data_IF_301439985675
#
_entry.id   IF_301439985675
#
_cell.length_a   1.000
_cell.length_b   1.000
_cell.length_c   1.000
_cell.angle_alpha   90.00
_cell.angle_beta   90.00
_cell.angle_gamma   90.00
#
_symmetry.space_group_name_H-M   'P 1'
#
loop_
_entity.id
_entity.type
_entity.pdbx_description
1 polymer ?
#
# COMPACT_ATOMS: atom_id res chain seq x y z
N UNK A 1 15.06 0.69 -4.96
CA UNK A 1 14.58 1.91 -4.58
C UNK A 1 13.52 2.03 -5.56
N UNK A 2 12.59 2.60 -4.62
CA UNK A 2 11.21 3.66 -5.27
C UNK A 2 11.24 5.01 -5.29
N UNK A 3 10.80 6.19 -6.13
CA UNK A 3 11.15 6.99 -6.51
C UNK A 3 9.31 7.79 -6.81
N UNK A 4 9.19 8.86 -5.56
CA UNK A 4 7.75 9.39 -5.69
C UNK A 4 7.70 9.95 -7.24
N UNK A 5 7.20 10.29 -8.10
CA UNK A 5 7.08 10.65 -9.22
C UNK A 5 5.47 11.65 -9.45
N UNK A 6 4.23 11.02 -8.48
CA UNK A 6 3.04 11.87 -8.21
C UNK A 6 2.71 11.37 -6.98
N UNK A 7 2.51 11.62 -6.02
CA UNK A 7 1.83 11.50 -4.35
C UNK A 7 0.63 10.80 -4.33
N UNK A 8 -0.53 11.02 -5.22
CA UNK A 8 -1.74 11.13 -5.15
C UNK A 8 -2.28 11.58 -4.52
N UNK A 9 -3.95 11.57 -4.41
CA UNK A 9 -4.36 12.99 -3.40
C UNK A 9 -4.09 13.13 -1.72
N UNK A 10 -3.73 11.60 -1.03
CA UNK A 10 -3.30 11.20 0.20
C UNK A 10 -2.77 10.01 0.35
N UNK A 11 -1.54 10.05 -0.08
CA UNK A 11 -1.07 8.60 -0.12
C UNK A 11 0.15 8.65 1.43
N UNK A 12 -0.41 7.91 2.40
CA UNK A 12 0.99 7.57 3.47
C UNK A 12 1.34 6.44 3.92
N UNK A 13 2.49 5.88 4.91
CA UNK A 13 2.71 4.88 5.44
C UNK A 13 2.07 4.36 6.19
N UNK A 14 1.56 3.00 6.08
CA UNK A 14 0.51 2.70 7.17
C UNK A 14 0.68 1.23 7.36
N UNK A 15 0.68 0.87 8.58
CA UNK A 15 0.91 -0.75 9.01
C UNK A 15 -0.42 -0.87 10.44
N UNK A 16 -0.09 -1.68 10.74
CA UNK A 16 -1.28 -2.52 12.20
C UNK A 16 -1.79 -1.38 13.25
N UNK A 17 -0.70 -0.50 13.39
CA UNK A 17 -0.71 0.57 14.31
C UNK A 17 0.10 0.54 15.53
N UNK A 18 0.05 1.41 16.05
CA UNK A 18 0.58 1.85 17.33
C UNK A 18 0.28 1.06 18.66
N UNK A 19 0.15 -0.01 19.15
CA UNK A 19 -0.75 -0.60 20.37
C UNK A 19 0.00 -0.09 21.51
N UNK A 20 -0.13 -0.07 22.90
CA UNK A 20 0.01 0.20 23.84
C UNK A 20 0.80 1.73 24.38
N UNK A 21 -0.01 2.64 23.51
CA UNK A 21 0.94 3.54 24.16
C UNK A 21 -0.15 4.37 24.10
N UNK A 22 -1.67 4.47 23.93
CA UNK A 22 -2.95 5.23 24.17
C UNK A 22 -2.61 5.67 25.90
N UNK A 23 -1.98 5.38 26.83
CA UNK A 23 -1.89 5.79 28.04
C UNK A 23 -1.16 7.12 28.13
N UNK A 24 -0.53 7.01 27.02
CA UNK A 24 0.27 8.08 26.83
C UNK A 24 -0.11 9.41 25.84
N UNK A 25 -1.59 8.77 25.77
CA UNK A 25 -2.27 9.85 24.78
C UNK A 25 -2.01 10.02 23.12
N UNK A 26 -1.15 8.96 22.82
CA UNK A 26 -0.88 8.47 21.49
C UNK A 26 -1.56 7.57 20.95
N UNK A 27 -2.47 8.03 19.85
CA UNK A 27 -3.46 7.15 19.38
C UNK A 27 -2.64 5.98 18.20
N UNK A 28 -3.48 4.62 18.28
CA UNK A 28 -2.96 3.67 17.60
C UNK A 28 -3.19 3.91 16.26
N UNK A 29 -3.34 4.42 15.38
CA UNK A 29 -3.45 5.14 13.99
C UNK A 29 -3.24 3.92 13.16
N UNK A 30 -2.70 3.84 12.26
CA UNK A 30 -2.74 2.11 11.39
C UNK A 30 -3.34 2.80 10.16
N UNK A 31 -3.68 0.93 9.43
CA UNK A 31 -5.07 0.89 8.16
C UNK A 31 -6.29 1.42 8.25
N UNK A 32 -6.74 2.12 7.26
CA UNK A 32 -8.32 2.18 7.66
C UNK A 32 -9.49 1.13 7.31
N UNK A 33 -8.63 0.40 6.06
CA UNK A 33 -9.18 -0.85 5.90
C UNK A 33 -8.39 -2.24 6.01
N UNK A 34 -8.87 -2.33 7.43
CA UNK A 34 -7.70 -3.76 7.88
C UNK A 34 -7.89 -4.85 7.25
N UNK A 35 -9.13 -5.30 6.33
CA UNK A 35 -9.08 -6.49 5.81
C UNK A 35 -8.66 -6.27 4.32
N UNK A 36 -8.58 -5.24 3.79
CA UNK A 36 -7.39 -5.12 2.30
C UNK A 36 -6.41 -5.45 3.00
N UNK A 37 -5.75 -4.69 3.73
CA UNK A 37 -4.36 -4.74 4.19
C UNK A 37 -4.09 -6.15 4.74
N UNK A 38 -4.61 -6.96 5.70
CA UNK A 38 -4.19 -8.11 5.99
C UNK A 38 -4.10 -9.00 4.73
N UNK A 39 -4.97 -8.76 3.64
CA UNK A 39 -4.45 -9.73 2.78
C UNK A 39 -3.93 -9.44 1.53
N UNK A 40 -3.27 -8.44 1.79
CA UNK A 40 -2.05 -7.87 0.69
C UNK A 40 -0.70 -8.02 1.36
N UNK A 41 -1.03 -8.03 3.01
CA UNK A 41 0.23 -9.41 3.67
C UNK A 41 0.33 -10.49 3.07
N UNK A 42 -0.54 -11.19 3.46
CA UNK A 42 -1.19 -12.68 2.96
C UNK A 42 -0.40 -13.37 1.66
N UNK A 43 -0.94 -12.19 0.44
CA UNK A 43 -0.63 -12.23 -0.65
C UNK A 43 0.79 -12.23 -1.23
N UNK A 44 1.45 -11.40 -0.61
CA UNK A 44 3.10 -11.61 -0.69
C UNK A 44 3.94 -12.15 0.06
N UNK A 45 3.60 -12.87 1.37
CA UNK A 45 3.92 -13.76 2.57
C UNK A 45 4.35 -12.83 3.24
N UNK A 46 3.89 -11.87 3.97
CA UNK A 46 4.54 -11.27 4.61
C UNK A 46 3.48 -10.86 5.93
N UNK A 47 4.35 -10.45 7.31
CA UNK A 47 3.36 -10.43 8.52
C UNK A 47 3.53 -8.71 8.74
N UNK A 48 2.55 -7.98 9.03
CA UNK A 48 2.48 -6.57 9.40
C UNK A 48 3.24 -5.64 8.64
N UNK A 49 3.88 -6.37 7.66
CA UNK A 49 4.26 -5.11 6.84
C UNK A 49 3.52 -4.07 6.46
N UNK A 50 4.58 -2.72 6.19
CA UNK A 50 4.13 -1.36 5.88
C UNK A 50 3.35 -1.33 4.38
N UNK A 51 2.74 -0.44 4.42
CA UNK A 51 1.79 -0.22 2.94
C UNK A 51 1.86 0.77 2.36
N UNK A 52 2.01 1.11 1.77
CA UNK A 52 1.39 2.39 0.88
C UNK A 52 -0.14 2.66 0.67
N UNK A 53 -0.72 3.14 2.10
CA UNK A 53 -2.15 3.28 1.77
C UNK A 53 -2.84 4.52 1.17
N UNK A 54 -3.61 4.96 0.21
CA UNK A 54 -3.95 6.11 -0.66
C UNK A 54 -5.22 6.02 -0.68
N UNK A 55 -5.84 7.11 -1.29
CA UNK A 55 -7.24 7.88 -1.00
C UNK A 55 -7.62 8.10 -1.94
N UNK A 56 -8.81 7.48 -3.16
CA UNK A 56 -9.31 7.75 -4.45
C UNK A 56 -8.71 7.97 -5.18
N UNK A 57 -7.19 8.45 -5.09
CA UNK A 57 -6.32 8.37 -6.55
C UNK A 57 -4.88 8.11 -6.14
N UNK A 58 -4.90 7.31 -6.36
CA UNK A 58 -3.30 6.17 -5.77
C UNK A 58 -1.98 7.50 -6.58
N UNK A 59 -0.49 6.86 -5.74
CA UNK A 59 0.53 7.45 -6.75
C UNK A 59 1.26 7.18 -7.83
N UNK A 60 1.96 7.67 -8.39
CA UNK A 60 2.87 7.11 -9.31
C UNK A 60 4.09 7.13 -8.80
N UNK A 61 4.84 5.54 -8.78
CA UNK A 61 6.27 5.40 -8.59
C UNK A 61 6.78 5.07 -9.84
N UNK A 62 8.35 5.34 -9.68
CA UNK A 62 9.23 4.78 -10.88
C UNK A 62 10.28 3.52 -9.50
N UNK A 63 10.27 2.51 -10.29
CA UNK A 63 11.03 1.11 -9.72
C UNK A 63 12.42 1.41 -10.45
N UNK A 64 13.71 1.30 -9.10
CA UNK A 64 15.06 1.69 -10.00
C UNK A 64 15.18 0.24 -9.90
N UNK A 65 14.59 -0.98 -9.17
CA UNK A 65 15.28 -1.85 -9.19
C UNK A 65 14.08 -2.81 -8.79
N UNK A 66 14.20 -4.26 -9.57
CA UNK A 66 13.29 -5.21 -9.51
C UNK A 66 12.28 -5.28 -8.66
N UNK A 67 11.25 -5.59 -7.95
CA UNK A 67 10.58 -5.66 -7.01
C UNK A 67 9.05 -6.59 -7.23
N UNK A 68 8.64 -7.27 -6.75
CA UNK A 68 7.18 -7.98 -6.02
C UNK A 68 6.40 -6.85 -5.51
N UNK A 69 5.11 -6.68 -5.89
CA UNK A 69 4.29 -5.98 -5.24
C UNK A 69 2.54 -6.75 -5.39
N UNK A 70 1.90 -6.15 -4.75
CA UNK A 70 0.62 -6.20 -4.66
C UNK A 70 -0.71 -4.92 -4.11
N UNK A 71 -1.27 -4.81 -5.00
CA UNK A 71 -2.42 -3.93 -4.87
C UNK A 71 -3.67 -4.59 -3.86
N UNK A 72 -4.22 -3.81 -3.19
CA UNK A 72 -6.02 -4.41 -2.42
C UNK A 72 -6.40 -3.27 -2.28
N UNK A 73 -7.55 -3.77 -1.74
CA UNK A 73 -8.29 -2.05 -1.67
C UNK A 73 -9.58 -2.00 -2.70
N UNK A 74 -9.88 -0.74 -2.77
CA UNK A 74 -10.91 -0.28 -3.89
C UNK A 74 -10.41 -0.50 -5.11
N UNK A 75 -11.66 -0.37 -5.89
CA UNK A 75 -11.33 -0.99 -7.71
C UNK A 75 -10.32 0.12 -8.41
N UNK A 76 -9.75 -0.01 -8.13
CA UNK A 76 -8.71 0.96 -8.76
C UNK A 76 -8.25 0.19 -10.45
N UNK A 77 -7.80 0.99 -11.67
CA UNK A 77 -6.70 0.23 -12.54
C UNK A 77 -5.25 0.88 -12.70
N UNK A 78 -4.84 -0.25 -11.91
CA UNK A 78 -3.03 0.23 -12.47
C UNK A 78 -2.59 0.02 -13.77
N UNK A 79 -1.16 0.48 -14.05
CA UNK A 79 -0.79 0.10 -14.99
C UNK A 79 0.44 -0.09 -14.39
N UNK A 80 1.12 -0.30 -15.47
CA UNK A 80 2.91 -0.52 -15.36
C UNK A 80 3.23 -0.01 -16.53
N UNK A 81 3.96 0.96 -17.20
CA UNK A 81 4.37 1.29 -17.90
C UNK A 81 3.08 1.69 -19.06
N UNK A 82 2.45 2.10 -18.61
CA UNK A 82 0.71 2.48 -19.34
C UNK A 82 0.45 0.83 -19.76
N UNK A 83 1.03 -0.14 -19.50
CA UNK A 83 -0.22 -1.51 -19.58
C UNK A 83 -1.02 -1.86 -18.25
N UNK A 84 -2.40 -2.44 -18.53
CA UNK A 84 -3.03 -2.70 -17.11
C UNK A 84 -2.67 -3.87 -16.82
N UNK A 85 -2.40 -4.03 -15.06
CA UNK A 85 -2.21 -5.05 -14.21
C UNK A 85 -3.32 -5.53 -13.55
N UNK A 86 -3.33 -6.35 -12.57
CA UNK A 86 -4.41 -6.99 -12.25
C UNK A 86 -4.38 -6.40 -10.75
N UNK A 87 -5.08 -6.19 -9.49
CA UNK A 87 -5.26 -6.49 -8.51
C UNK A 87 -5.37 -7.57 -7.91
N UNK A 88 -5.00 -7.93 -6.57
CA UNK A 88 -4.90 -9.13 -5.76
C UNK A 88 -4.16 -9.85 -6.06
N UNK A 89 -2.96 -10.10 -6.58
CA UNK A 89 -2.14 -11.03 -6.72
C UNK A 89 -0.82 -10.31 -6.65
N UNK A 90 0.29 -11.57 -6.26
CA UNK A 90 1.62 -10.70 -7.05
C UNK A 90 1.73 -10.49 -8.20
N UNK A 91 2.84 -9.23 -8.45
CA UNK A 91 3.38 -9.04 -9.56
C UNK A 91 4.57 -8.67 -9.51
N UNK A 92 5.07 -8.76 -10.90
CA UNK A 92 7.04 -8.58 -10.74
C UNK A 92 6.60 -7.35 -11.35
N UNK A 93 7.73 -6.89 -10.96
CA UNK A 93 7.92 -5.04 -11.51
C UNK A 93 9.43 -5.06 -12.05
N UNK A 94 9.65 -4.40 -13.05
CA UNK A 94 11.16 -4.40 -13.47
C UNK A 94 11.91 -3.25 -13.29
N UNK A 95 13.16 -3.69 -13.16
CA UNK A 95 14.10 -2.14 -12.98
C UNK A 95 13.87 -0.98 -14.49
N UNK A 96 13.24 0.21 -13.62
CA UNK A 96 12.81 0.93 -14.89
C UNK A 96 11.96 0.95 -15.30
N UNK A 97 10.57 0.44 -14.62
CA UNK A 97 9.20 0.30 -14.94
C UNK A 97 8.84 1.53 -13.86
N UNK A 98 7.39 2.08 -14.86
CA UNK A 98 6.68 2.91 -13.98
C UNK A 98 5.21 2.27 -13.25
N UNK A 99 4.48 2.39 -12.46
CA UNK A 99 3.83 2.12 -11.80
C UNK A 99 2.97 3.07 -11.64
N UNK A 100 1.65 3.52 -12.19
CA UNK A 100 0.40 4.50 -12.22
C UNK A 100 -0.60 3.69 -11.43
N UNK A 101 -1.38 4.36 -10.32
CA UNK A 101 -2.47 3.28 -9.66
C UNK A 101 -3.38 4.05 -10.53
N UNK A 102 -3.59 5.74 -10.31
CA UNK A 102 -5.12 6.31 -10.92
C UNK A 102 -6.06 6.39 -9.50
N UNK A 103 -7.06 7.02 -10.51
CA UNK A 103 -8.34 7.08 -9.70
C UNK A 103 -9.14 5.82 -9.56
N UNK A 104 -9.92 5.65 -7.92
CA UNK A 104 -10.55 4.24 -7.79
C UNK A 104 -12.16 4.72 -8.47
N UNK A 105 -12.17 3.09 -9.19
CA UNK A 105 -13.90 3.65 -9.72
C UNK A 105 -15.11 3.34 -8.67
N UNK A 106 -14.75 2.82 -8.01
CA UNK A 106 -15.34 1.77 -6.74
C UNK A 106 -14.49 2.00 -5.41
N UNK A 107 -15.23 2.16 -3.88
CA UNK A 107 -14.58 2.61 -3.09
C UNK A 107 -13.27 3.81 -2.68
N UNK A 108 -12.63 3.50 -1.82
CA UNK A 108 -11.68 4.82 -1.40
C UNK A 108 -10.69 4.51 -1.26
N UNK A 109 -10.33 3.83 0.04
CA UNK A 109 -8.82 3.10 0.33
C UNK A 109 -8.35 2.44 -0.58
N UNK A 110 -7.20 2.12 -1.12
CA UNK A 110 -6.46 1.56 -1.86
C UNK A 110 -4.53 0.98 -0.61
N UNK A 111 -4.45 0.11 -0.73
CA UNK A 111 -3.36 -0.36 -0.40
C UNK A 111 -1.90 -0.85 -1.49
N UNK A 112 -0.98 -0.21 -1.59
CA UNK A 112 0.52 -0.68 -2.22
C UNK A 112 1.19 -1.25 -1.49
N UNK A 113 1.69 -2.83 -1.57
CA UNK A 113 2.78 -3.59 -1.07
C UNK A 113 3.43 -3.48 -1.80
N UNK A 114 5.06 -3.46 -0.99
CA UNK A 114 6.09 -4.40 -2.32
C UNK A 114 7.31 -4.99 -1.06
N UNK A 115 7.29 -6.14 -1.50
CA UNK A 115 8.09 -7.34 -0.33
C UNK A 115 9.61 -6.51 -0.06
N UNK A 116 9.41 -6.96 1.04
CA UNK A 116 10.27 -5.98 1.87
C UNK A 116 10.80 -4.48 2.04
N UNK A 117 9.61 -3.77 1.56
CA UNK A 117 9.61 -2.54 2.00
C UNK A 117 10.66 -2.06 3.56
N UNK A 118 11.02 -1.48 3.42
CA UNK A 118 12.15 -0.96 4.96
C UNK A 118 11.75 0.27 5.07
N UNK A 119 10.57 0.52 5.76
CA UNK A 119 10.64 1.76 6.67
C UNK A 119 10.91 1.99 8.27
N UNK A 120 11.34 3.14 8.42
CA UNK A 120 11.60 3.35 9.97
C UNK A 120 10.28 3.21 10.74
N UNK A 121 10.21 2.50 12.32
CA UNK A 121 9.44 2.46 12.68
C UNK A 121 9.73 3.64 14.52
N UNK A 122 8.48 4.45 14.79
CA UNK A 122 8.89 4.71 15.73
C UNK A 122 7.43 4.15 16.58
N UNK A 123 8.35 3.94 18.07
CA UNK A 123 6.75 3.06 18.93
C UNK A 123 6.22 1.89 18.64
N UNK A 124 6.78 1.16 17.54
CA UNK A 124 7.06 0.28 16.76
C UNK A 124 5.46 0.06 15.58
N UNK A 125 5.86 0.69 15.01
CA UNK A 125 4.90 1.28 13.98
C UNK A 125 5.63 1.97 12.60
N UNK A 126 5.25 1.91 11.48
CA UNK A 126 5.69 2.49 10.67
C UNK A 126 4.58 3.83 10.30
N UNK A 127 3.67 3.46 10.82
CA UNK A 127 2.02 4.44 10.56
C UNK A 127 2.34 5.87 10.50
N UNK A 128 1.89 6.26 9.38
CA UNK A 128 1.48 8.19 9.62
C UNK A 128 0.38 8.32 10.74
N UNK A 129 1.40 9.26 11.22
CA UNK A 129 0.06 10.24 12.06
C UNK A 129 0.84 11.35 12.25
N UNK A 130 0.54 12.65 11.31
CA UNK A 130 1.02 13.61 10.87
C UNK A 130 0.54 14.58 12.24
N UNK A 131 -0.06 14.37 12.87
CA UNK A 131 -0.19 15.51 13.73
C UNK A 131 0.11 15.26 15.45
N UNK A 132 0.84 14.02 15.29
CA UNK A 132 2.15 14.12 16.23
C UNK A 132 3.64 14.01 15.95
N UNK A 133 3.25 14.91 14.35
CA UNK A 133 4.98 14.14 13.66
C UNK A 133 5.30 13.16 13.58
N UNK A 134 4.39 11.78 13.41
CA UNK A 134 5.05 10.87 13.24
C UNK A 134 4.70 10.50 11.42
N UNK A 135 5.73 10.35 10.92
CA UNK A 135 5.51 10.23 9.32
C UNK A 135 5.11 11.42 8.87
N UNK A 136 5.07 11.52 7.74
CA UNK A 136 4.46 12.14 6.59
C UNK A 136 3.53 11.74 5.57
N UNK A 137 2.69 12.61 4.84
CA UNK A 137 2.37 12.40 3.15
C UNK A 137 2.88 12.01 2.49
N UNK A 138 3.28 11.01 1.52
CA UNK A 138 4.21 11.34 0.31
C UNK A 138 4.37 12.40 -0.42
N UNK A 139 5.22 12.68 -0.78
CA UNK A 139 5.80 14.12 -1.78
C UNK A 139 6.21 13.27 -2.87
N UNK A 140 6.78 13.79 -3.49
CA UNK A 140 6.93 14.22 -4.96
C UNK A 140 8.48 14.16 -4.93
N UNK A 141 9.42 13.18 -5.55
CA UNK A 141 10.91 12.67 -4.84
C UNK A 141 10.96 12.25 -4.00
N UNK A 142 10.15 11.59 -2.99
CA UNK A 142 10.73 10.78 -1.99
C UNK A 142 10.86 9.89 -2.51
N UNK A 143 11.52 8.70 -1.66
CA UNK A 143 12.32 7.07 -2.02
C UNK A 143 12.29 6.95 -1.08
N UNK A 144 12.37 5.32 -0.89
CA UNK A 144 11.96 3.98 -0.27
C UNK A 144 13.01 3.01 -0.93
N UNK A 145 13.22 2.36 0.23
CA UNK A 145 14.39 0.89 -0.10
C UNK A 145 13.22 -0.04 0.42
N UNK A 146 14.01 -1.33 -0.41
CA UNK A 146 13.47 -2.15 -0.37
C UNK A 146 15.05 -3.71 -1.04
N UNK A 147 15.12 -4.79 -0.57
CA UNK A 147 16.26 -5.33 -1.11
C UNK A 147 15.02 -6.18 -2.84
N UNK A 148 16.13 -5.97 -3.38
CA UNK A 148 15.60 -7.08 -4.99
C UNK A 148 14.89 -7.87 -4.65
N UNK A 149 13.59 -7.89 -5.48
CA UNK A 149 12.65 -9.13 -4.92
C UNK A 149 12.15 -10.23 -6.61
N UNK A 150 12.00 -11.37 -6.62
CA UNK A 150 11.60 -11.54 -7.71
C UNK A 150 10.28 -12.93 -6.99
N UNK A 151 9.30 -13.16 -8.08
CA UNK A 151 8.81 -14.04 -8.28
C UNK A 151 8.53 -15.10 -9.42
N UNK A 152 8.19 -15.90 -9.04
CA UNK A 152 7.97 -17.13 -10.03
C UNK A 152 6.59 -16.77 -10.47
N UNK A 153 6.32 -17.06 -11.56
CA UNK A 153 5.10 -17.09 -11.97
C UNK A 153 3.88 -17.66 -11.15
N UNK A 154 3.24 -16.65 -10.73
CA UNK A 154 2.36 -17.41 -9.47
C UNK A 154 0.89 -17.53 -10.26
N UNK A 155 0.50 -18.58 -10.30
CA UNK A 155 -1.22 -18.91 -10.94
C UNK A 155 -2.00 -18.80 -9.76
N UNK A 156 -1.81 -17.69 -8.90
CA UNK A 156 -2.65 -17.99 -7.67
C UNK A 156 -3.22 -16.02 -7.33
N UNK A 157 -4.51 -15.99 -7.12
CA UNK A 157 -5.01 -14.72 -6.89
C UNK A 157 -6.13 -14.63 -5.74
N UNK A 158 -6.16 -13.98 -5.42
CA UNK A 158 -7.37 -13.59 -4.17
C UNK A 158 -8.67 -13.01 -5.17
N UNK A 159 -9.87 -13.21 -4.47
CA UNK A 159 -10.97 -12.84 -5.43
C UNK A 159 -11.18 -11.23 -4.77
N UNK A 160 -11.61 -10.32 -4.97
CA UNK A 160 -11.49 -8.95 -4.54
C UNK A 160 -12.75 -8.94 -3.67
N UNK A 161 -12.25 -8.20 -2.53
CA UNK A 161 -13.72 -8.00 -1.55
C UNK A 161 -15.01 -7.52 -2.29
N UNK A 162 -15.89 -8.02 -2.09
CA UNK A 162 -17.64 -7.61 -2.54
C UNK A 162 -18.04 -6.35 -1.76
N UNK A 163 -18.00 -5.11 -2.20
CA UNK A 163 -18.53 -4.21 -1.78
C UNK A 163 -20.13 -4.36 -1.46
N UNK A 164 -20.54 -4.30 -0.23
CA UNK A 164 -22.26 -4.65 -0.39
C UNK A 164 -22.84 -3.15 -0.95
N UNK A 165 -23.55 -3.38 -1.72
CA UNK A 165 -24.88 -1.82 -2.00
C UNK A 165 -25.69 -1.57 -0.79
N UNK A 166 -26.02 -2.54 0.05
CA UNK A 166 -27.20 -2.34 1.05
C UNK A 166 -26.36 -2.79 2.82
N UNK A 167 -26.16 -2.63 3.46
CA UNK A 167 -26.01 -3.76 4.63
C UNK A 167 -27.73 -2.78 5.69
N UNK A 168 -27.52 -4.22 6.35
CA UNK A 168 -28.89 -3.93 7.04
C UNK A 168 -28.51 -4.36 8.74
N UNK A 169 -28.87 -3.48 9.03
CA UNK A 169 -28.19 -3.06 10.66
C UNK A 169 -29.21 -3.46 11.19
N UNK A 170 -28.92 -4.43 12.07
CA UNK A 170 -30.14 -5.12 13.36
C UNK A 170 -29.58 -4.53 14.98
#
# INVERSE_FOLDING_TARGET
>A
MIEVMKPGINTTIQDHGRYGYQASGIVVGGTMDKQSYELGNIILQQQNAPAFEFVMNGPTLKFHQPAVITITGAAFQPTIDGQAIPMWRPIQVLAGSTLAIGSAKRGMYGYLFVKGLDIPQTLRSASTYEKAGLGKRLQKGDTFHFPPSFTKEVNWSLKPLTLQKHVTIR
#
